data_IF_721369143063
#
_entry.id   IF_721369143063
#
_cell.length_a   1.000
_cell.length_b   1.000
_cell.length_c   1.000
_cell.angle_alpha   90.00
_cell.angle_beta   90.00
_cell.angle_gamma   90.00
#
_symmetry.space_group_name_H-M   'P 1'
#
loop_
_entity.id
_entity.type
_entity.pdbx_description
1 polymer ?
#
# COMPACT_ATOMS: atom_id res chain seq x y z
N UNK A 1 -32.17 5.12 8.91
CA UNK A 1 -30.94 5.70 8.93
C UNK A 1 -30.84 6.02 7.50
N UNK A 2 -29.87 7.51 7.18
CA UNK A 2 -29.79 7.86 6.11
C UNK A 2 -28.47 7.50 5.66
N UNK A 3 -27.95 6.88 4.08
CA UNK A 3 -27.13 5.88 3.69
C UNK A 3 -25.77 7.38 3.49
N UNK A 4 -24.81 7.50 3.33
CA UNK A 4 -23.76 8.76 2.58
C UNK A 4 -23.71 8.48 1.34
N UNK A 5 -23.84 9.81 0.64
CA UNK A 5 -23.82 9.72 -0.90
C UNK A 5 -22.73 9.75 -1.46
N UNK A 6 -21.43 9.29 -0.76
CA UNK A 6 -20.31 9.15 -1.36
C UNK A 6 -19.20 8.36 -0.10
N UNK A 7 -18.39 7.31 -0.43
CA UNK A 7 -17.71 6.52 0.63
C UNK A 7 -16.13 7.04 -0.18
N UNK A 8 -15.56 6.80 0.69
CA UNK A 8 -13.45 6.81 0.39
C UNK A 8 -13.53 5.13 0.95
N UNK A 9 -13.17 4.49 -0.08
CA UNK A 9 -11.93 3.41 0.00
C UNK A 9 -10.70 3.80 -0.06
N UNK A 10 -9.63 2.84 1.71
CA UNK A 10 -8.72 3.30 1.60
C UNK A 10 -8.08 1.63 1.59
N UNK A 11 -7.55 1.68 0.61
CA UNK A 11 -6.65 0.48 0.43
C UNK A 11 -5.22 -0.03 1.24
N UNK A 12 -5.56 -0.69 1.93
CA UNK A 12 -4.37 -1.19 3.32
C UNK A 12 -3.66 -2.63 2.79
N UNK A 13 -4.46 -3.49 1.51
CA UNK A 13 -3.55 -4.88 1.52
C UNK A 13 -1.61 -4.66 1.36
N UNK A 14 -1.16 -3.57 0.88
CA UNK A 14 0.34 -3.58 0.51
C UNK A 14 0.56 -3.22 1.76
N UNK A 15 0.49 -2.64 2.96
CA UNK A 15 0.51 -2.25 4.30
C UNK A 15 -0.08 -3.59 4.91
N UNK A 16 -0.76 -3.64 5.71
CA UNK A 16 -1.65 -4.21 6.73
C UNK A 16 -2.26 -5.66 6.46
N UNK A 17 -2.08 -6.16 5.26
CA UNK A 17 -1.85 -7.25 4.69
C UNK A 17 -1.16 -7.90 4.67
N UNK A 18 0.11 -7.74 3.72
CA UNK A 18 1.56 -8.01 3.33
C UNK A 18 2.05 -8.12 4.66
N UNK A 19 1.63 -7.27 5.62
CA UNK A 19 2.68 -7.04 7.40
C UNK A 19 2.17 -8.34 8.07
N UNK A 20 0.77 -9.11 7.51
CA UNK A 20 0.46 -9.95 8.53
C UNK A 20 0.55 -11.14 7.51
N UNK A 21 1.00 -11.23 6.44
CA UNK A 21 1.37 -12.57 5.35
C UNK A 21 2.24 -13.49 6.02
N UNK A 22 2.60 -14.88 6.03
CA UNK A 22 3.53 -15.56 6.28
C UNK A 22 4.80 -15.44 5.30
N UNK A 23 4.59 -15.64 4.20
CA UNK A 23 5.52 -15.19 2.56
C UNK A 23 5.69 -13.54 2.97
N UNK A 24 7.24 -13.80 2.48
CA UNK A 24 7.92 -12.29 2.56
C UNK A 24 7.63 -11.99 1.15
N UNK A 25 6.66 -10.91 0.82
CA UNK A 25 6.61 -10.56 -1.22
C UNK A 25 7.76 -9.81 -1.08
N UNK A 26 8.91 -9.99 -2.72
CA UNK A 26 9.94 -9.34 -2.96
C UNK A 26 9.29 -7.97 -3.36
N UNK A 27 9.82 -6.87 -2.96
CA UNK A 27 10.35 -5.34 -3.76
C UNK A 27 9.74 -4.67 -4.86
N UNK A 28 9.56 -5.59 -5.99
CA UNK A 28 9.36 -5.47 -7.37
C UNK A 28 7.90 -6.03 -7.33
N UNK A 29 7.54 -7.26 -6.57
CA UNK A 29 6.36 -7.68 -6.74
C UNK A 29 5.10 -6.32 -5.66
N UNK A 30 5.84 -5.83 -4.42
CA UNK A 30 5.31 -5.03 -3.93
C UNK A 30 5.10 -3.69 -4.89
N UNK A 31 5.84 -3.15 -5.53
CA UNK A 31 5.70 -1.67 -6.56
C UNK A 31 4.76 -2.49 -7.52
N UNK A 32 4.69 -3.57 -8.08
CA UNK A 32 3.86 -4.09 -9.23
C UNK A 32 2.32 -4.11 -8.85
N UNK A 33 2.14 -4.94 -7.33
CA UNK A 33 1.05 -4.97 -6.60
C UNK A 33 0.91 -2.93 -6.26
N UNK A 34 1.24 -2.54 -6.18
CA UNK A 34 0.83 -1.38 -5.65
C UNK A 34 0.50 -0.07 -6.73
N UNK A 35 1.00 -0.42 -7.95
CA UNK A 35 1.03 0.10 -9.12
C UNK A 35 -0.45 -0.35 -9.84
N UNK A 36 -0.58 -1.75 -9.90
CA UNK A 36 -2.02 -2.08 -9.96
C UNK A 36 -3.15 -1.76 -9.45
N UNK A 37 -3.18 -1.63 -8.14
CA UNK A 37 -4.30 -0.67 -7.14
C UNK A 37 -4.32 0.61 -8.10
N UNK A 38 -2.94 1.56 -8.50
CA UNK A 38 -3.67 3.13 -8.90
C UNK A 38 -4.27 2.67 -9.72
N UNK A 39 -3.83 1.60 -10.87
CA UNK A 39 -4.15 1.81 -11.81
C UNK A 39 -6.14 1.07 -11.63
N UNK A 40 -6.23 0.16 -11.02
CA UNK A 40 -7.91 0.16 -9.97
C UNK A 40 -8.82 1.40 -9.65
N UNK A 41 -7.72 2.42 -9.37
CA UNK A 41 -8.34 4.02 -9.42
C UNK A 41 -8.70 4.19 -7.71
N UNK A 42 -8.35 3.15 -7.08
CA UNK A 42 -8.23 3.70 -5.56
C UNK A 42 -7.31 5.28 -5.15
N UNK A 43 -8.45 5.76 -4.36
CA UNK A 43 -8.12 6.97 -4.00
C UNK A 43 -7.21 7.42 -2.80
N UNK A 44 -6.87 5.90 -2.23
CA UNK A 44 -6.44 6.08 -1.02
C UNK A 44 -5.78 4.86 -0.89
N UNK A 45 -4.16 4.79 -1.03
CA UNK A 45 -3.26 3.23 -0.96
C UNK A 45 -2.68 3.86 0.31
N UNK A 46 -2.15 2.48 1.38
CA UNK A 46 -1.22 2.75 2.15
C UNK A 46 -0.13 2.11 1.94
N UNK A 47 0.96 1.95 1.27
CA UNK A 47 1.49 1.31 0.66
C UNK A 47 3.01 0.36 1.39
N UNK A 48 2.81 0.71 2.46
CA UNK A 48 4.04 0.51 3.74
C UNK A 48 3.91 0.98 5.13
N UNK A 49 4.64 0.87 5.98
CA UNK A 49 5.40 1.36 7.25
C UNK A 49 6.41 1.80 7.45
N UNK A 50 7.07 2.85 7.93
CA UNK A 50 8.31 3.49 7.92
C UNK A 50 8.61 3.02 9.95
N UNK A 51 8.25 1.68 9.69
CA UNK A 51 8.98 1.16 11.16
C UNK A 51 10.13 0.16 11.37
N UNK A 52 10.44 -0.20 11.93
CA UNK A 52 11.50 -1.14 12.62
C UNK A 52 10.97 -2.17 11.62
N UNK A 53 12.76 -2.39 11.19
CA UNK A 53 12.42 -3.74 9.88
C UNK A 53 12.76 -5.10 11.01
N UNK A 54 13.22 -4.59 12.35
CA UNK A 54 13.74 -5.88 13.20
C UNK A 54 12.72 -6.51 13.82
N UNK A 55 11.64 -5.87 13.97
CA UNK A 55 9.78 -6.34 14.26
C UNK A 55 9.05 -6.54 13.79
N UNK A 56 9.41 -5.61 12.19
CA UNK A 56 8.17 -5.96 11.03
C UNK A 56 9.29 -6.44 9.80
N UNK A 57 9.87 -7.29 9.91
CA UNK A 57 10.59 -7.61 8.55
C UNK A 57 9.78 -7.20 6.93
N UNK A 58 8.91 -7.18 7.02
CA UNK A 58 8.18 -7.28 5.81
C UNK A 58 7.71 -6.12 5.04
N UNK A 59 7.80 -4.51 6.26
CA UNK A 59 8.18 -3.55 6.02
C UNK A 59 9.34 -2.56 5.78
N UNK A 60 10.11 -3.42 5.81
CA UNK A 60 11.48 -3.28 5.72
C UNK A 60 11.93 -2.33 4.70
N UNK A 61 11.23 -2.42 3.01
CA UNK A 61 11.69 -2.02 2.41
C UNK A 61 10.69 -0.77 1.75
N UNK A 62 10.51 -0.29 2.79
CA UNK A 62 9.07 0.91 2.30
C UNK A 62 9.48 2.00 2.02
N UNK A 63 10.64 2.20 1.82
CA UNK A 63 11.64 3.32 1.04
C UNK A 63 11.93 2.87 -0.42
N UNK A 64 12.26 1.76 -0.64
CA UNK A 64 12.47 1.41 -1.77
C UNK A 64 10.98 1.24 -2.95
N UNK A 65 10.33 0.31 -2.14
CA UNK A 65 8.70 1.04 -2.79
C UNK A 65 8.33 1.73 -3.35
N UNK A 66 8.23 3.23 -2.09
CA UNK A 66 7.70 3.93 -2.17
C UNK A 66 8.35 4.97 -3.56
N UNK A 67 9.45 4.76 -3.32
CA UNK A 67 10.62 5.28 -4.39
C UNK A 67 10.11 4.56 -5.94
N UNK A 68 9.96 3.66 -6.11
CA UNK A 68 9.68 2.61 -7.15
C UNK A 68 8.39 2.63 -8.19
N UNK A 69 7.40 3.04 -7.27
CA UNK A 69 5.66 3.24 -7.21
C UNK A 69 5.60 4.02 -8.91
N UNK A 70 4.91 4.03 -9.16
CA UNK A 70 4.41 4.96 -10.25
C UNK A 70 3.05 5.90 -9.39
N UNK A 71 3.04 6.82 -9.26
CA UNK A 71 1.92 7.86 -8.40
C UNK A 71 1.12 7.86 -9.77
N UNK A 72 -0.25 7.55 -9.61
CA UNK A 72 -1.22 8.32 -10.11
C UNK A 72 -2.07 9.46 -9.87
N UNK A 73 -1.75 10.55 -10.39
CA UNK A 73 -2.89 11.99 -10.23
C UNK A 73 -4.37 11.18 -9.50
N UNK A 74 -4.07 12.05 -8.40
CA UNK A 74 -5.50 11.57 -7.88
C UNK A 74 -5.94 10.53 -6.85
N UNK A 75 -4.51 9.75 -6.97
CA UNK A 75 -4.36 8.60 -5.59
C UNK A 75 -3.77 9.16 -4.21
N UNK A 76 -3.67 9.33 -2.90
CA UNK A 76 -2.46 9.65 -1.59
C UNK A 76 -2.40 8.53 -1.96
N UNK A 77 -0.71 8.20 -1.68
CA UNK A 77 -0.54 7.13 -0.74
C UNK A 77 0.21 7.57 0.86
N UNK A 78 -0.21 6.67 1.12
CA UNK A 78 0.04 6.95 2.84
C UNK A 78 1.15 5.40 3.17
N UNK A 79 1.97 5.91 4.79
CA UNK A 79 2.71 5.17 5.04
C UNK A 79 3.00 5.42 6.94
#
# INVERSE_FOLDING_TARGET
MRRPTRVTIVEVGPRDGLQNEQIAVATPDKIAFVDLLSGAGFPVIEFGAFVSPKWVPQMGDAAEVFAGIKKRQGTRYTA
#
